data_IF_604534577131
#
_entry.id   IF_604534577131
#
_cell.length_a   1.000
_cell.length_b   1.000
_cell.length_c   1.000
_cell.angle_alpha   90.00
_cell.angle_beta   90.00
_cell.angle_gamma   90.00
#
_symmetry.space_group_name_H-M   'P 1'
#
loop_
_entity.id
_entity.type
_entity.pdbx_description
1 polymer ?
#
# COMPACT_ATOMS: atom_id res chain seq x y z
N UNK A 1 -13.45 60.79 -33.22
CA UNK A 1 -14.58 61.39 -32.98
C UNK A 1 -15.74 60.67 -31.56
N UNK A 2 -16.54 61.57 -31.88
CA UNK A 2 -17.76 61.74 -30.46
C UNK A 2 -18.78 60.68 -31.46
N UNK A 3 -19.03 60.51 -32.99
CA UNK A 3 -19.45 59.44 -34.01
C UNK A 3 -19.24 57.95 -33.69
N UNK A 4 -17.86 57.88 -33.58
CA UNK A 4 -16.89 57.05 -33.52
C UNK A 4 -17.17 56.08 -32.01
N UNK A 5 -16.80 57.08 -31.25
CA UNK A 5 -17.62 56.38 -29.46
C UNK A 5 -19.07 55.77 -29.39
N UNK A 6 -20.21 56.42 -30.08
CA UNK A 6 -21.76 56.45 -30.38
C UNK A 6 -21.52 54.71 -30.89
N UNK A 7 -20.85 54.59 -32.42
CA UNK A 7 -20.60 53.64 -33.38
C UNK A 7 -20.19 52.34 -32.09
N UNK A 8 -19.18 52.53 -31.50
CA UNK A 8 -18.79 51.46 -31.17
C UNK A 8 -19.81 50.73 -29.53
N UNK A 9 -20.16 51.83 -29.15
CA UNK A 9 -21.33 51.74 -27.91
C UNK A 9 -22.47 50.74 -28.53
N UNK A 10 -23.15 50.87 -29.85
CA UNK A 10 -23.59 50.23 -30.40
C UNK A 10 -23.94 49.05 -30.90
N UNK A 11 -22.27 48.74 -31.11
CA UNK A 11 -21.82 47.45 -31.45
C UNK A 11 -21.65 46.68 -30.30
N UNK A 12 -21.19 47.39 -29.38
CA UNK A 12 -20.87 46.48 -28.18
C UNK A 12 -21.97 45.83 -27.29
N UNK A 13 -23.29 46.85 -27.94
CA UNK A 13 -24.53 46.46 -27.24
C UNK A 13 -25.38 44.81 -28.06
N UNK A 14 -25.34 45.26 -29.43
CA UNK A 14 -25.34 44.26 -30.51
C UNK A 14 -25.22 43.11 -29.89
N UNK A 15 -23.55 42.77 -29.77
CA UNK A 15 -22.89 41.70 -29.39
C UNK A 15 -23.10 41.07 -28.18
N UNK A 16 -23.45 42.25 -27.03
CA UNK A 16 -23.56 41.28 -25.56
C UNK A 16 -24.77 40.86 -25.70
N UNK A 17 -25.68 41.06 -26.49
CA UNK A 17 -27.51 40.36 -26.42
C UNK A 17 -27.25 39.36 -27.41
N UNK A 18 -26.31 39.22 -28.31
CA UNK A 18 -26.23 37.95 -29.07
C UNK A 18 -25.56 37.23 -28.38
N UNK A 19 -24.43 37.37 -27.44
CA UNK A 19 -23.23 36.65 -26.41
C UNK A 19 -24.48 36.00 -25.44
N UNK A 20 -25.60 36.66 -24.72
CA UNK A 20 -26.17 36.62 -23.93
C UNK A 20 -27.16 35.38 -24.46
N UNK A 21 -28.21 35.37 -25.74
CA UNK A 21 -28.67 34.49 -26.23
C UNK A 21 -28.12 33.27 -26.85
N UNK A 22 -27.13 33.20 -26.74
CA UNK A 22 -26.35 32.15 -27.13
C UNK A 22 -25.89 31.27 -26.11
N UNK A 23 -25.76 32.01 -25.23
CA UNK A 23 -25.13 31.22 -23.59
C UNK A 23 -26.76 31.13 -23.00
N UNK A 24 -27.60 31.49 -23.20
CA UNK A 24 -28.88 31.28 -22.32
C UNK A 24 -29.19 30.01 -23.68
N UNK A 25 -28.77 29.43 -24.84
CA UNK A 25 -29.15 28.29 -25.11
C UNK A 25 -27.88 27.36 -24.84
N UNK A 26 -26.89 27.66 -24.78
CA UNK A 26 -25.92 26.73 -24.03
C UNK A 26 -26.30 26.45 -23.01
N UNK A 27 -26.88 27.20 -22.12
CA UNK A 27 -26.95 27.01 -20.43
C UNK A 27 -28.22 25.81 -20.55
N UNK A 28 -29.17 25.80 -21.57
CA UNK A 28 -30.30 24.62 -21.76
C UNK A 28 -29.65 23.51 -22.05
N UNK A 29 -28.64 23.25 -23.12
CA UNK A 29 -28.11 22.02 -23.60
C UNK A 29 -27.67 21.74 -22.30
N UNK A 30 -26.19 22.08 -21.63
CA UNK A 30 -25.96 21.72 -20.40
C UNK A 30 -26.64 21.53 -19.55
N UNK A 31 -27.56 22.33 -18.79
CA UNK A 31 -28.78 21.74 -17.98
C UNK A 31 -29.31 20.41 -18.23
N UNK A 32 -29.54 19.89 -19.30
CA UNK A 32 -30.34 18.49 -20.25
C UNK A 32 -29.47 17.79 -20.51
N UNK A 33 -28.03 17.78 -20.57
CA UNK A 33 -26.84 17.10 -20.36
C UNK A 33 -26.65 16.35 -19.25
N UNK A 34 -26.66 17.55 -18.17
CA UNK A 34 -26.56 16.88 -16.58
C UNK A 34 -27.71 16.17 -16.00
N UNK A 35 -28.86 16.66 -16.25
CA UNK A 35 -30.07 15.79 -16.19
C UNK A 35 -29.80 14.40 -16.13
N UNK A 36 -29.64 14.60 -17.45
CA UNK A 36 -29.63 13.07 -18.25
C UNK A 36 -28.20 12.19 -18.01
N UNK A 37 -27.20 12.81 -17.75
CA UNK A 37 -26.21 12.21 -16.52
C UNK A 37 -26.35 11.68 -15.37
N UNK A 38 -27.37 12.70 -14.51
CA UNK A 38 -27.90 11.69 -13.21
C UNK A 38 -29.01 10.58 -13.03
N UNK A 39 -29.46 10.97 -14.70
CA UNK A 39 -30.79 9.57 -14.88
C UNK A 39 -30.08 8.79 -14.71
N UNK A 40 -28.94 8.83 -16.47
CA UNK A 40 -27.95 7.59 -16.27
C UNK A 40 -27.61 6.92 -15.15
N UNK A 41 -27.24 7.55 -14.37
CA UNK A 41 -26.17 7.21 -12.81
C UNK A 41 -27.44 6.58 -12.14
N UNK A 42 -28.43 6.95 -12.01
CA UNK A 42 -29.51 5.99 -11.26
C UNK A 42 -30.01 5.10 -11.46
N UNK A 43 -30.26 5.25 -12.85
CA UNK A 43 -30.89 3.56 -13.83
C UNK A 43 -29.76 2.60 -13.78
N UNK A 44 -28.19 3.13 -14.21
CA UNK A 44 -26.96 2.15 -14.03
C UNK A 44 -26.71 1.64 -12.28
N UNK A 45 -27.02 2.17 -11.16
CA UNK A 45 -26.70 1.99 -10.35
C UNK A 45 -28.48 1.02 -9.62
N UNK A 46 -29.30 1.49 -10.10
CA UNK A 46 -30.46 0.37 -10.03
C UNK A 46 -30.32 -0.94 -10.69
N UNK A 47 -29.76 -1.30 -12.22
CA UNK A 47 -29.70 -2.23 -12.63
C UNK A 47 -28.58 -3.16 -11.97
N UNK A 48 -27.88 -2.32 -11.87
CA UNK A 48 -26.63 -3.50 -10.76
C UNK A 48 -27.37 -4.25 -9.73
N UNK A 49 -27.90 -3.09 -9.19
CA UNK A 49 -28.32 -3.64 -7.78
C UNK A 49 -29.27 -4.80 -8.06
N UNK A 50 -30.05 -4.88 -9.10
CA UNK A 50 -31.01 -5.87 -9.52
C UNK A 50 -30.15 -7.36 -10.05
N UNK A 51 -29.34 -6.58 -10.70
CA UNK A 51 -27.99 -8.04 -11.15
C UNK A 51 -27.45 -8.89 -9.97
N UNK A 52 -27.40 -7.91 -9.39
CA UNK A 52 -26.19 -8.53 -7.83
C UNK A 52 -27.39 -9.12 -7.07
N UNK A 53 -28.68 -8.82 -6.91
CA UNK A 53 -29.16 -9.78 -5.86
C UNK A 53 -29.97 -10.60 -7.00
N UNK A 54 -29.98 -11.10 -8.59
CA UNK A 54 -30.46 -12.04 -8.96
C UNK A 54 -28.84 -13.17 -8.86
N UNK A 55 -27.55 -12.56 -8.43
CA UNK A 55 -26.72 -13.44 -8.86
C UNK A 55 -26.30 -14.60 -7.70
N UNK A 56 -26.71 -15.50 -7.90
CA UNK A 56 -27.12 -16.73 -6.46
C UNK A 56 -25.61 -17.15 -6.27
N UNK A 57 -25.46 -17.43 -4.82
CA UNK A 57 -23.70 -18.02 -4.85
C UNK A 57 -24.04 -19.16 -3.96
N UNK A 58 -23.97 -20.23 -4.49
CA UNK A 58 -23.69 -21.83 -3.77
C UNK A 58 -22.67 -21.84 -2.59
N UNK A 59 -22.70 -22.31 -1.41
CA UNK A 59 -21.74 -22.77 -0.73
C UNK A 59 -21.42 -23.84 -0.51
N UNK A 60 -20.75 -24.74 -0.15
CA UNK A 60 -20.46 -26.65 0.04
C UNK A 60 -21.51 -26.90 0.75
N UNK A 61 -22.48 -26.40 1.78
CA UNK A 61 -23.74 -27.37 2.70
C UNK A 61 -24.68 -26.79 1.43
N UNK A 62 -24.45 -26.46 0.60
CA UNK A 62 -26.13 -25.94 -0.63
C UNK A 62 -26.65 -24.72 -0.02
N UNK A 63 -26.23 -24.00 1.03
CA UNK A 63 -26.77 -22.83 0.79
C UNK A 63 -27.02 -21.94 0.05
N UNK A 64 -27.58 -20.93 -0.37
CA UNK A 64 -27.47 -20.12 -1.06
C UNK A 64 -27.48 -18.21 -0.73
N UNK A 65 -26.55 -17.89 -1.00
CA UNK A 65 -27.17 -16.17 -0.82
C UNK A 65 -26.60 -15.32 -2.24
N UNK A 66 -27.27 -14.06 -2.15
CA UNK A 66 -27.00 -13.14 -3.29
C UNK A 66 -25.99 -12.06 -2.94
N UNK A 67 -25.28 -11.90 -3.84
CA UNK A 67 -24.13 -10.96 -3.99
C UNK A 67 -24.45 -9.54 -2.89
N UNK A 68 -25.66 -8.92 -3.38
CA UNK A 68 -25.45 -8.36 -1.85
C UNK A 68 -25.43 -7.99 -0.59
N UNK A 69 -26.15 -9.74 -0.07
CA UNK A 69 -26.29 -10.18 1.29
C UNK A 69 -24.71 -10.72 1.96
N UNK A 70 -24.17 -11.04 0.82
CA UNK A 70 -22.42 -11.48 1.58
C UNK A 70 -21.81 -10.06 1.31
N UNK A 71 -22.01 -9.05 0.36
CA UNK A 71 -21.23 -7.70 0.92
C UNK A 71 -21.72 -7.01 1.92
N UNK A 72 -22.87 -7.24 2.68
CA UNK A 72 -23.53 -6.42 3.63
C UNK A 72 -22.78 -6.56 4.62
N UNK A 73 -21.97 -7.27 4.99
CA UNK A 73 -21.44 -7.85 6.68
C UNK A 73 -19.88 -6.76 6.38
N UNK A 74 -19.55 -6.95 5.04
CA UNK A 74 -18.49 -5.98 4.82
C UNK A 74 -17.77 -4.94 4.86
N UNK A 75 -16.98 -4.58 5.01
CA UNK A 75 -16.68 -2.82 5.02
C UNK A 75 -17.32 -1.96 3.86
N UNK A 76 -17.10 -2.61 2.55
CA UNK A 76 -17.74 -1.89 1.41
C UNK A 76 -19.14 -2.19 1.21
N UNK A 77 -19.92 -3.05 1.77
CA UNK A 77 -21.48 -2.71 2.67
C UNK A 77 -22.12 -3.08 0.62
N UNK A 78 -21.44 -2.93 -0.15
CA UNK A 78 -21.86 -3.44 -1.66
C UNK A 78 -20.99 -4.01 -2.83
N UNK A 79 -21.18 -4.76 -3.50
CA UNK A 79 -20.37 -5.57 -4.31
C UNK A 79 -19.62 -4.56 -5.21
N UNK A 80 -18.68 -4.46 -5.15
CA UNK A 80 -17.85 -3.86 -6.49
C UNK A 80 -18.30 -4.48 -7.94
N UNK A 81 -18.10 -3.57 -8.58
CA UNK A 81 -18.10 -3.98 -10.12
C UNK A 81 -17.23 -5.04 -10.79
N UNK A 82 -17.85 -5.94 -11.07
CA UNK A 82 -17.34 -7.27 -11.55
C UNK A 82 -17.18 -8.07 -10.58
N UNK A 83 -17.84 -8.06 -9.12
CA UNK A 83 -17.92 -8.99 -8.40
C UNK A 83 -18.54 -10.44 -9.06
N UNK A 84 -18.18 -11.80 -8.25
CA UNK A 84 -18.05 -13.14 -9.10
C UNK A 84 -17.57 -13.31 -10.18
N UNK A 85 -17.57 -12.83 -11.15
CA UNK A 85 -16.73 -12.42 -12.58
C UNK A 85 -15.33 -13.57 -12.46
N UNK A 86 -15.08 -13.84 -11.53
CA UNK A 86 -13.23 -14.22 -11.37
C UNK A 86 -13.21 -16.27 -11.81
N UNK A 87 -12.35 -16.74 -11.93
CA UNK A 87 -12.46 -18.13 -12.39
C UNK A 87 -12.94 -18.95 -11.02
N UNK A 88 -12.39 -18.51 -10.16
CA UNK A 88 -12.73 -19.36 -8.88
C UNK A 88 -14.20 -19.14 -8.51
N UNK A 89 -14.71 -18.06 -8.13
CA UNK A 89 -16.03 -18.17 -8.07
C UNK A 89 -17.14 -19.28 -9.03
N UNK A 90 -16.85 -18.80 -10.33
CA UNK A 90 -17.69 -19.82 -10.90
C UNK A 90 -17.47 -20.88 -11.38
N UNK A 91 -16.11 -21.69 -10.96
CA UNK A 91 -15.73 -22.89 -10.65
C UNK A 91 -16.10 -24.01 -9.86
N UNK A 92 -16.16 -22.99 -8.50
CA UNK A 92 -16.74 -23.34 -7.45
C UNK A 92 -18.49 -23.50 -7.77
N UNK A 93 -19.06 -22.53 -8.12
CA UNK A 93 -20.41 -22.59 -8.33
C UNK A 93 -20.76 -23.71 -9.20
N UNK A 94 -19.85 -24.15 -10.47
CA UNK A 94 -20.51 -25.09 -11.34
C UNK A 94 -20.19 -26.58 -10.41
N UNK A 95 -18.73 -26.85 -9.64
CA UNK A 95 -18.51 -27.63 -8.80
C UNK A 95 -20.20 -28.03 -7.81
N UNK A 96 -20.39 -27.39 -7.32
CA UNK A 96 -21.47 -27.04 -6.63
C UNK A 96 -23.06 -27.16 -6.98
N UNK A 97 -23.24 -27.11 -8.30
CA UNK A 97 -24.38 -27.13 -8.93
C UNK A 97 -24.40 -28.65 -9.72
N UNK A 98 -23.44 -29.11 -9.78
CA UNK A 98 -22.99 -30.73 -10.40
C UNK A 98 -22.95 -31.28 -9.26
N UNK A 99 -22.93 -31.25 -7.96
CA UNK A 99 -22.78 -32.18 -6.86
C UNK A 99 -21.18 -32.41 -7.08
N UNK A 100 -20.25 -31.81 -7.36
CA UNK A 100 -18.69 -32.04 -7.43
C UNK A 100 -18.08 -31.51 -6.10
N UNK A 101 -17.33 -32.67 -5.17
CA UNK A 101 -16.67 -31.92 -4.60
C UNK A 101 -15.40 -31.58 -4.58
N UNK A 102 -14.63 -30.23 -4.69
CA UNK A 102 -13.48 -29.52 -5.09
C UNK A 102 -12.39 -30.40 -3.48
N UNK A 103 -11.45 -30.53 -4.11
CA UNK A 103 -10.15 -31.30 -3.84
C UNK A 103 -8.93 -30.31 -3.55
N UNK A 104 -9.01 -29.66 -4.49
CA UNK A 104 -7.82 -28.52 -4.81
C UNK A 104 -8.08 -27.54 -5.58
N UNK A 105 -7.53 -26.44 -5.45
CA UNK A 105 -7.68 -25.25 -6.73
C UNK A 105 -6.64 -24.52 -6.43
N UNK A 106 -6.21 -24.11 -7.53
CA UNK A 106 -4.40 -22.74 -7.46
C UNK A 106 -4.76 -21.64 -8.58
N UNK A 107 -4.58 -20.27 -8.32
CA UNK A 107 -5.01 -19.63 -9.57
C UNK A 107 -3.60 -19.00 -9.59
N UNK A 108 -3.19 -18.76 -11.11
CA UNK A 108 -2.27 -18.13 -12.02
C UNK A 108 -2.56 -17.25 -13.23
N UNK A 109 -2.14 -16.04 -13.44
CA UNK A 109 -2.39 -14.96 -14.34
C UNK A 109 -2.16 -15.61 -15.79
N UNK A 110 -2.88 -15.46 -16.56
CA UNK A 110 -2.96 -16.30 -18.39
C UNK A 110 -3.03 -14.43 -19.05
N UNK A 111 -2.03 -14.11 -19.77
CA UNK A 111 -2.24 -12.98 -20.57
C UNK A 111 -1.19 -12.39 -20.15
N UNK A 112 -1.71 -10.61 -20.84
CA UNK A 112 -0.24 -9.83 -20.74
C UNK A 112 -0.89 -8.84 -19.13
N UNK A 113 0.22 -8.57 -18.67
CA UNK A 113 -0.20 -7.95 -17.57
C UNK A 113 -1.06 -6.36 -17.61
N UNK A 114 -2.06 -6.74 -16.69
CA UNK A 114 -3.02 -5.08 -16.76
C UNK A 114 -2.18 -3.82 -16.02
N UNK A 115 -2.46 -2.89 -16.87
CA UNK A 115 -2.70 -1.38 -16.58
C UNK A 115 -2.41 -0.93 -15.65
N UNK A 116 -3.10 -1.59 -14.76
CA UNK A 116 -3.27 -1.04 -12.78
C UNK A 116 -1.97 -1.88 -12.19
N UNK A 117 -1.83 -2.88 -12.22
CA UNK A 117 -1.10 -4.24 -11.08
C UNK A 117 -0.13 -5.11 -12.04
N UNK A 118 1.15 -5.08 -11.70
CA UNK A 118 2.00 -6.09 -12.81
C UNK A 118 2.20 -7.22 -12.37
N UNK A 119 1.59 -8.37 -13.33
CA UNK A 119 1.08 -9.14 -13.06
C UNK A 119 1.91 -10.30 -13.86
N UNK A 120 2.55 -11.37 -14.21
CA UNK A 120 3.24 -12.08 -14.76
C UNK A 120 2.82 -13.47 -15.30
N UNK A 121 2.38 -14.00 -16.50
CA UNK A 121 2.29 -15.11 -17.11
C UNK A 121 2.68 -16.24 -16.45
N UNK A 122 1.70 -16.97 -16.07
CA UNK A 122 1.98 -18.14 -15.64
C UNK A 122 2.12 -18.01 -14.63
N UNK A 123 2.29 -17.00 -13.76
CA UNK A 123 2.78 -16.92 -12.02
C UNK A 123 1.54 -17.20 -11.17
N UNK A 124 1.51 -17.70 -10.18
CA UNK A 124 0.18 -17.91 -8.93
C UNK A 124 0.19 -16.81 -8.24
N UNK A 125 -1.24 -16.03 -7.92
CA UNK A 125 -1.44 -14.78 -7.27
C UNK A 125 -2.57 -15.48 -6.17
N UNK A 126 -2.91 -14.93 -5.30
CA UNK A 126 -4.15 -14.75 -4.12
C UNK A 126 -5.42 -14.16 -4.90
N UNK A 127 -6.19 -14.72 -4.32
CA UNK A 127 -7.78 -13.77 -5.15
C UNK A 127 -7.98 -12.81 -4.52
N UNK A 128 -8.21 -11.67 -4.96
CA UNK A 128 -8.46 -10.67 -4.87
C UNK A 128 -9.49 -10.35 -3.62
N UNK A 129 -8.73 -9.74 -2.44
CA UNK A 129 -9.25 -9.41 -1.28
C UNK A 129 -11.04 -8.75 -1.52
N UNK A 130 -10.62 -7.44 -2.22
CA UNK A 130 -11.74 -6.72 -2.07
C UNK A 130 -13.40 -7.11 -2.99
N UNK A 131 -12.70 -8.13 -4.34
CA UNK A 131 -14.28 -8.89 -4.67
C UNK A 131 -14.20 -10.01 -4.76
N UNK A 132 -13.31 -10.66 -5.00
CA UNK A 132 -13.79 -12.28 -4.60
C UNK A 132 -13.41 -12.83 -2.76
N UNK A 133 -12.82 -12.42 -2.30
CA UNK A 133 -12.66 -12.46 -0.89
C UNK A 133 -14.27 -12.93 -0.30
N UNK A 134 -14.63 -11.90 -0.13
CA UNK A 134 -15.82 -12.58 0.39
C UNK A 134 -17.11 -13.10 -0.04
N UNK A 135 -16.89 -13.49 -1.59
CA UNK A 135 -17.67 -14.87 -1.97
C UNK A 135 -17.06 -15.72 -1.79
N UNK A 136 -15.40 -15.83 -1.71
CA UNK A 136 -14.68 -16.66 -1.30
C UNK A 136 -15.43 -17.47 0.00
N UNK A 137 -15.53 -16.42 0.85
CA UNK A 137 -15.79 -16.44 2.34
C UNK A 137 -16.88 -17.59 2.63
N UNK A 138 -17.94 -17.29 1.77
CA UNK A 138 -19.38 -17.97 1.50
C UNK A 138 -19.28 -19.15 1.35
N UNK A 139 -18.93 -19.41 0.01
CA UNK A 139 -18.52 -20.52 -1.24
C UNK A 139 -17.84 -21.74 -0.34
N UNK A 140 -17.08 -21.19 0.55
CA UNK A 140 -15.85 -22.29 1.31
C UNK A 140 -16.42 -22.84 2.28
N UNK A 141 -17.68 -22.31 2.90
CA UNK A 141 -18.56 -22.62 3.89
C UNK A 141 -18.76 -24.23 3.70
N UNK A 142 -18.54 -25.30 4.50
CA UNK A 142 -18.52 -26.26 4.86
C UNK A 142 -17.69 -27.28 3.61
N UNK A 143 -16.43 -27.01 3.17
CA UNK A 143 -15.21 -27.63 2.97
C UNK A 143 -14.30 -27.44 3.88
N UNK A 144 -13.48 -28.63 4.31
CA UNK A 144 -12.29 -28.62 4.94
C UNK A 144 -10.94 -27.82 3.80
N UNK A 145 -10.54 -27.06 4.50
CA UNK A 145 -9.69 -25.94 3.92
C UNK A 145 -8.56 -25.93 4.65
N UNK A 146 -7.20 -25.86 4.02
CA UNK A 146 -6.33 -25.35 4.84
C UNK A 146 -6.62 -23.95 5.36
N UNK A 147 -5.98 -23.64 6.31
CA UNK A 147 -5.83 -22.28 7.03
C UNK A 147 -5.06 -21.37 5.91
N UNK A 148 -5.58 -20.13 5.37
CA UNK A 148 -5.09 -19.51 4.11
C UNK A 148 -3.52 -18.58 5.80
N UNK A 149 -2.42 -19.33 4.58
CA UNK A 149 -1.15 -19.00 5.29
C UNK A 149 -0.93 -17.26 5.11
N UNK A 150 -1.48 -16.76 4.46
CA UNK A 150 -1.84 -15.02 4.42
C UNK A 150 -2.56 -14.42 5.56
N UNK A 151 -3.20 -15.02 6.01
CA UNK A 151 -4.29 -15.41 7.58
C UNK A 151 -3.85 -15.68 8.77
N UNK A 152 -3.05 -16.56 8.35
CA UNK A 152 -1.85 -16.20 10.30
C UNK A 152 -1.81 -15.49 10.78
N UNK A 153 -2.26 -15.07 11.96
CA UNK A 153 -2.72 -14.06 12.91
C UNK A 153 -1.45 -14.28 13.24
N UNK A 154 -0.50 -14.11 12.66
CA UNK A 154 0.76 -13.40 13.36
C UNK A 154 0.54 -12.66 14.27
N UNK A 155 -0.06 -12.57 15.32
CA UNK A 155 -0.27 -12.27 16.54
C UNK A 155 1.09 -12.69 16.85
N UNK A 156 1.94 -11.60 16.63
CA UNK A 156 3.55 -11.58 17.99
C UNK A 156 2.51 -11.47 19.53
N UNK A 157 2.16 -12.37 20.37
CA UNK A 157 2.24 -11.31 21.83
C UNK A 157 2.90 -11.07 22.13
N UNK A 158 3.67 -10.82 21.76
CA UNK A 158 5.02 -9.91 22.01
C UNK A 158 4.67 -8.55 22.11
N UNK A 159 4.94 -8.01 23.23
CA UNK A 159 4.40 -6.72 24.05
C UNK A 159 5.45 -5.87 23.52
N UNK A 160 4.79 -4.87 22.57
CA UNK A 160 6.23 -3.71 21.62
C UNK A 160 6.83 -3.13 23.31
N UNK A 161 8.13 -3.33 23.20
CA UNK A 161 9.05 -2.85 24.28
C UNK A 161 9.16 -1.55 24.37
N UNK A 162 8.64 -0.47 25.06
CA UNK A 162 8.34 0.98 25.44
C UNK A 162 9.82 1.47 25.89
N UNK A 163 10.75 2.15 25.13
CA UNK A 163 11.70 2.66 25.44
C UNK A 163 11.86 3.98 26.26
N UNK A 164 10.84 4.62 25.60
CA UNK A 164 10.32 5.67 26.44
C UNK A 164 9.08 6.42 25.87
N UNK A 165 8.91 6.96 27.08
CA UNK A 165 7.54 7.46 27.38
C UNK A 165 6.96 9.19 27.97
N UNK A 166 6.42 9.78 27.52
CA UNK A 166 6.04 11.09 27.87
C UNK A 166 4.75 11.13 27.86
N UNK A 167 3.86 12.81 28.00
CA UNK A 167 2.38 12.98 28.10
C UNK A 167 2.14 13.40 26.56
N UNK A 168 3.73 13.68 25.85
CA UNK A 168 3.24 13.78 23.82
C UNK A 168 3.51 12.87 23.04
N UNK A 169 4.88 11.89 23.16
CA UNK A 169 5.20 10.97 22.68
C UNK A 169 5.42 9.48 22.84
N UNK A 170 5.67 8.57 22.48
CA UNK A 170 6.12 7.41 22.50
C UNK A 170 7.38 6.47 21.75
N UNK A 171 8.43 5.86 22.18
CA UNK A 171 9.81 5.30 21.59
C UNK A 171 9.32 4.34 21.85
N UNK A 172 9.21 3.43 20.43
CA UNK A 172 9.86 1.99 20.67
C UNK A 172 10.34 1.24 20.30
N UNK A 173 11.32 0.10 20.76
CA UNK A 173 11.84 -0.86 20.08
C UNK A 173 10.66 -2.11 18.69
N UNK A 174 10.81 -1.68 17.73
CA UNK A 174 9.63 -2.13 17.17
C UNK A 174 10.89 -3.62 16.83
N UNK A 175 10.18 -4.73 16.54
CA UNK A 175 10.66 -6.03 16.37
C UNK A 175 10.44 -6.07 15.28
N UNK A 176 11.34 -7.05 14.42
CA UNK A 176 11.52 -7.25 12.89
C UNK A 176 10.62 -8.31 12.83
N UNK A 177 10.33 -8.43 11.48
CA UNK A 177 8.55 -9.12 10.80
C UNK A 177 7.17 -8.14 11.24
N UNK A 178 6.94 -7.18 11.94
CA UNK A 178 5.96 -6.16 12.38
C UNK A 178 6.07 -5.23 11.53
N UNK A 179 4.83 -4.54 10.79
CA UNK A 179 4.85 -3.67 9.98
C UNK A 179 4.72 -2.44 11.02
N UNK A 180 5.36 -1.32 10.61
CA UNK A 180 5.02 -0.14 11.36
C UNK A 180 3.84 0.49 11.51
N UNK A 181 2.60 0.38 10.02
CA UNK A 181 1.70 1.48 9.58
C UNK A 181 1.03 -0.39 9.02
N UNK A 182 -0.57 -0.33 9.49
CA UNK A 182 -1.09 -1.24 8.85
C UNK A 182 -0.68 -1.49 7.16
N UNK A 183 -0.57 -2.74 6.21
CA UNK A 183 -0.74 -3.09 4.99
C UNK A 183 -1.50 -3.02 4.17
N UNK A 184 -2.18 -3.89 3.03
CA UNK A 184 -2.88 -4.57 2.09
C UNK A 184 -3.43 -5.52 3.12
N UNK A 185 -2.82 -6.14 4.13
CA UNK A 185 -3.20 -7.48 4.66
C UNK A 185 -3.57 -6.84 6.16
N UNK A 186 -3.83 -8.41 6.49
CA UNK A 186 -4.37 -8.12 7.98
C UNK A 186 -2.76 -8.51 9.12
N UNK A 187 -1.63 -8.23 8.29
CA UNK A 187 -0.52 -8.16 9.26
C UNK A 187 -0.47 -7.32 10.38
N UNK A 188 -0.24 -7.91 11.12
CA UNK A 188 0.56 -7.15 12.76
C UNK A 188 0.75 -5.59 12.04
N UNK A 189 0.57 -4.72 13.00
CA UNK A 189 1.76 -3.45 13.20
C UNK A 189 1.38 -2.53 14.20
N UNK A 190 2.83 -1.97 14.61
CA UNK A 190 2.76 -1.14 15.78
C UNK A 190 1.63 -0.11 15.60
N UNK A 191 1.24 0.55 14.35
CA UNK A 191 -0.01 1.37 14.74
C UNK A 191 -1.53 0.82 15.60
N UNK A 192 -1.38 -0.03 15.30
CA UNK A 192 -2.77 -1.10 16.01
C UNK A 192 -2.68 -1.51 17.32
N UNK A 193 -1.06 -1.68 17.60
CA UNK A 193 -1.13 -1.93 19.18
C UNK A 193 -0.80 -0.92 19.93
N UNK A 194 -0.08 0.31 19.02
CA UNK A 194 -0.68 1.90 19.85
C UNK A 194 -1.90 2.19 19.94
N UNK A 195 -2.58 1.75 18.71
CA UNK A 195 -4.11 2.22 19.44
C UNK A 195 -5.09 1.44 20.43
N UNK A 196 -4.57 0.52 20.63
CA UNK A 196 -4.92 -0.09 21.43
C UNK A 196 -4.82 0.47 23.23
N UNK A 197 -3.31 0.17 23.31
CA UNK A 197 -2.40 1.05 24.67
C UNK A 197 -2.74 2.37 24.84
N UNK A 198 -3.01 3.43 23.61
CA UNK A 198 -3.41 4.89 24.02
C UNK A 198 -4.65 4.88 23.49
N UNK A 199 -6.15 4.68 23.98
CA UNK A 199 -6.64 4.60 22.74
C UNK A 199 -7.50 6.24 22.51
N UNK A 200 -7.00 6.89 23.50
CA UNK A 200 -7.16 8.60 23.63
C UNK A 200 -6.25 9.35 22.83
N UNK A 201 -5.24 8.43 22.33
CA UNK A 201 -4.54 9.43 21.15
C UNK A 201 -4.83 9.96 20.05
N UNK A 202 -4.24 10.95 19.18
CA UNK A 202 -5.29 11.34 18.62
C UNK A 202 -4.10 11.91 17.26
N UNK A 203 -4.70 11.87 15.78
CA UNK A 203 -3.61 11.90 14.55
C UNK A 203 -3.58 10.50 14.30
N UNK A 204 -2.51 10.44 13.11
CA UNK A 204 -1.83 9.71 12.48
C UNK A 204 -0.65 8.51 13.15
N UNK A 205 -0.53 8.86 14.32
CA UNK A 205 0.07 8.36 15.73
C UNK A 205 1.88 8.19 15.44
N UNK A 206 2.09 7.39 13.93
CA UNK A 206 3.08 7.32 13.23
C UNK A 206 4.07 8.47 13.07
N UNK A 207 4.98 8.66 13.32
CA UNK A 207 5.91 9.90 12.71
C UNK A 207 6.51 9.40 11.71
N UNK A 208 7.53 8.27 11.18
CA UNK A 208 7.85 7.63 10.11
C UNK A 208 7.79 6.23 10.40
N UNK A 209 8.13 5.58 9.79
CA UNK A 209 8.39 4.13 9.43
C UNK A 209 9.09 3.31 9.20
N UNK A 210 9.73 2.23 9.85
CA UNK A 210 10.93 1.21 9.38
C UNK A 210 10.12 0.20 8.06
N UNK A 211 11.08 -0.29 7.54
CA UNK A 211 10.30 -1.37 7.36
C UNK A 211 10.10 -2.70 7.30
N UNK A 212 9.43 -3.61 6.97
CA UNK A 212 8.79 -4.65 8.30
C UNK A 212 9.99 -5.67 8.40
N UNK A 213 11.13 -5.61 7.63
CA UNK A 213 12.24 -7.01 8.66
C UNK A 213 12.89 -5.84 9.34
N UNK A 214 13.21 -4.77 8.95
CA UNK A 214 13.96 -3.68 10.13
C UNK A 214 13.47 -3.84 11.47
N UNK A 215 14.31 -4.00 12.46
CA UNK A 215 14.12 -3.30 14.22
C UNK A 215 14.17 -2.41 14.39
N UNK A 216 14.11 -1.99 15.57
CA UNK A 216 14.68 -0.74 16.26
C UNK A 216 13.74 0.34 16.54
N UNK A 217 13.73 1.10 16.21
CA UNK A 217 13.65 2.49 17.15
C UNK A 217 12.60 3.53 16.20
N UNK A 218 10.95 3.75 16.69
CA UNK A 218 10.42 3.62 15.94
C UNK A 218 9.82 5.05 17.09
N UNK A 219 9.34 6.54 16.49
CA UNK A 219 8.84 7.23 17.21
C UNK A 219 7.46 7.60 17.31
N UNK A 220 6.37 7.86 17.92
CA UNK A 220 5.12 7.93 18.11
C UNK A 220 4.79 8.67 18.46
N UNK A 221 3.33 9.88 17.91
CA UNK A 221 3.27 10.93 18.83
C UNK A 221 1.78 10.93 19.32
N UNK A 222 1.56 11.30 20.36
CA UNK A 222 0.25 10.81 21.08
C UNK A 222 -1.02 11.90 20.91
N UNK A 223 -0.47 13.20 19.75
CA UNK A 223 -1.45 13.74 19.10
C UNK A 223 -1.42 14.83 17.87
N UNK A 224 -1.98 15.30 17.25
CA UNK A 224 -1.77 16.19 16.10
C UNK A 224 -0.68 17.00 16.10
N UNK A 225 -0.65 17.93 16.80
CA UNK A 225 -0.08 18.76 17.09
C UNK A 225 1.95 18.60 17.12
N UNK A 226 1.93 16.95 18.14
CA UNK A 226 3.19 16.71 18.13
C UNK A 226 3.56 15.63 16.89
N UNK A 227 2.87 15.05 16.07
CA UNK A 227 3.01 14.73 15.13
C UNK A 227 3.35 15.31 14.01
N UNK A 228 2.51 16.92 13.63
CA UNK A 228 3.23 17.63 12.44
C UNK A 228 4.66 18.46 13.11
N UNK A 229 4.43 18.75 14.29
CA UNK A 229 6.03 18.96 14.12
C UNK A 229 6.98 17.92 14.66
N UNK A 230 7.00 17.01 14.63
CA UNK A 230 8.12 15.39 14.51
C UNK A 230 7.86 15.57 12.59
N UNK A 231 6.82 15.56 12.11
CA UNK A 231 6.85 15.70 10.67
C UNK A 231 7.82 16.31 10.08
N UNK A 232 7.91 18.01 10.88
CA UNK A 232 8.45 18.97 9.91
C UNK A 232 10.02 18.79 10.38
N UNK A 233 10.34 18.18 11.50
CA UNK A 233 11.67 17.78 11.58
C UNK A 233 12.25 16.81 11.05
N UNK A 234 11.91 16.06 10.92
CA UNK A 234 11.96 14.14 9.29
C UNK A 234 12.20 15.01 8.02
N UNK A 235 11.05 15.97 7.98
CA UNK A 235 10.89 17.03 6.53
C UNK A 235 12.09 17.75 6.24
N UNK A 236 12.79 18.21 7.23
CA UNK A 236 14.01 19.17 7.26
C UNK A 236 15.03 18.35 7.48
N UNK A 237 15.38 17.15 7.63
CA UNK A 237 16.31 16.58 8.34
C UNK A 237 17.05 16.94 9.65
N UNK A 238 16.08 17.56 10.18
CA UNK A 238 17.04 18.27 11.73
C UNK A 238 17.30 16.10 12.38
N UNK A 239 16.17 15.45 12.13
CA UNK A 239 16.72 14.67 13.35
C UNK A 239 17.61 13.45 12.65
N UNK A 240 18.44 13.53 13.19
CA UNK A 240 20.22 12.42 13.27
C UNK A 240 19.42 10.89 13.32
N UNK A 241 19.76 10.38 12.71
CA UNK A 241 19.34 8.93 12.72
C UNK A 241 21.05 7.74 12.46
N UNK A 242 21.26 6.90 13.17
CA UNK A 242 22.37 5.94 13.42
C UNK A 242 21.06 4.34 13.36
N UNK A 243 22.07 3.62 11.79
CA UNK A 243 21.44 2.77 12.38
C UNK A 243 22.54 1.47 12.38
N UNK A 244 22.54 0.33 12.73
CA UNK A 244 23.48 -0.82 12.83
C UNK A 244 23.26 -2.12 11.82
N UNK A 245 24.18 -2.16 11.13
CA UNK A 245 23.66 -3.85 10.14
C UNK A 245 25.00 -4.43 9.94
N UNK A 246 24.56 -5.80 9.91
CA UNK A 246 25.87 -6.92 9.82
C UNK A 246 25.59 -7.10 7.97
N UNK A 247 26.95 -6.78 7.49
CA UNK A 247 26.99 -7.28 5.90
C UNK A 247 27.48 -8.76 5.87
N UNK A 248 27.04 -9.31 5.10
CA UNK A 248 27.51 -10.72 4.57
C UNK A 248 28.81 -10.59 3.54
N UNK A 249 29.93 -10.15 4.51
CA UNK A 249 30.97 -9.59 3.46
C UNK A 249 32.14 -9.06 4.13
N UNK A 250 33.35 -8.36 3.55
CA UNK A 250 34.18 -7.74 3.78
C UNK A 250 34.04 -6.20 3.08
N UNK A 251 33.94 -5.31 2.94
CA UNK A 251 34.48 -3.95 2.46
C UNK A 251 35.43 -3.36 2.48
N UNK A 252 36.02 -2.89 0.96
CA UNK A 252 37.34 -1.85 1.33
C UNK A 252 37.81 -0.80 2.36
N UNK A 253 36.51 0.18 2.31
CA UNK A 253 36.59 1.31 2.67
C UNK A 253 36.01 1.13 3.85
N UNK A 254 36.35 1.63 5.07
CA UNK A 254 36.27 1.40 6.46
C UNK A 254 35.36 3.09 6.67
N UNK A 255 35.00 4.20 6.02
CA UNK A 255 34.11 4.75 5.90
C UNK A 255 33.80 5.41 4.48
N UNK A 256 32.79 6.26 4.29
CA UNK A 256 32.24 7.09 2.79
C UNK A 256 30.56 7.54 3.22
N UNK A 257 30.55 7.60 2.23
CA UNK A 257 29.43 8.30 1.57
C UNK A 257 28.87 7.55 -0.08
N UNK A 258 27.24 6.64 0.46
CA UNK A 258 27.13 6.65 -0.56
C UNK A 258 25.60 7.14 -1.39
N UNK A 259 25.57 8.08 -2.75
CA UNK A 259 25.02 8.33 -3.11
C UNK A 259 24.44 7.81 -4.50
N UNK A 260 23.32 7.43 -4.43
CA UNK A 260 22.63 6.77 -5.45
C UNK A 260 20.77 6.90 -5.52
N UNK A 261 19.97 7.34 -6.73
CA UNK A 261 19.39 7.75 -7.08
C UNK A 261 18.37 6.51 -6.77
N UNK A 262 17.05 6.66 -5.79
CA UNK A 262 16.19 4.88 -6.39
C UNK A 262 15.23 5.43 -6.63
N UNK A 263 14.46 4.65 -7.00
CA UNK A 263 13.01 4.27 -7.32
C UNK A 263 12.16 2.86 -7.09
N UNK A 264 11.06 2.70 -6.90
CA UNK A 264 10.63 1.19 -7.11
C UNK A 264 10.87 0.55 -8.10
N UNK A 265 11.01 -0.60 -8.25
CA UNK A 265 11.27 -1.45 -9.45
C UNK A 265 9.50 -1.71 -9.85
N UNK A 266 9.03 -1.47 -10.68
CA UNK A 266 7.91 -1.39 -11.87
C UNK A 266 7.64 -2.94 -11.86
N UNK A 267 8.48 -3.42 -12.21
CA UNK A 267 8.49 -5.25 -12.56
C UNK A 267 8.29 -6.21 -11.31
N UNK A 268 8.86 -5.58 -10.00
CA UNK A 268 9.74 -6.60 -9.00
C UNK A 268 9.14 -5.63 -7.69
N UNK A 269 8.09 -5.81 -7.58
CA UNK A 269 7.82 -4.86 -6.08
C UNK A 269 7.40 -6.11 -5.16
N UNK A 270 8.39 -5.70 -4.11
CA UNK A 270 8.47 -4.09 -2.97
C UNK A 270 9.79 -3.66 -3.62
N UNK A 271 10.95 -4.36 -4.32
CA UNK A 271 11.91 -3.91 -4.61
C UNK A 271 12.19 -2.47 -4.90
N UNK A 272 13.24 -2.01 -4.68
CA UNK A 272 13.57 -0.49 -4.95
C UNK A 272 14.99 -0.53 -6.19
N UNK A 273 15.22 -0.21 -6.99
CA UNK A 273 16.30 0.11 -7.96
C UNK A 273 16.86 1.11 -8.16
N UNK A 274 17.92 1.12 -8.34
CA UNK A 274 18.92 2.12 -9.14
C UNK A 274 18.42 2.70 -10.21
N UNK A 275 18.28 4.08 -10.42
CA UNK A 275 18.03 4.47 -11.65
C UNK A 275 18.39 5.62 -11.62
N UNK A 276 19.73 6.01 -12.63
CA UNK A 276 20.08 7.67 -12.54
C UNK A 276 19.03 7.94 -13.47
N UNK A 277 18.17 8.18 -13.72
CA UNK A 277 17.52 9.23 -14.99
C UNK A 277 16.15 9.52 -14.25
N UNK A 278 15.26 8.06 -13.66
CA UNK A 278 14.22 8.56 -12.71
C UNK A 278 14.34 8.37 -11.23
N UNK A 279 14.89 7.68 -11.27
CA UNK A 279 15.50 7.76 -9.20
C UNK A 279 15.49 9.03 -8.04
N UNK A 280 14.97 8.57 -7.42
CA UNK A 280 15.40 9.81 -6.16
C UNK A 280 16.11 9.43 -5.40
N UNK A 281 17.78 10.74 -5.51
CA UNK A 281 18.75 10.99 -4.49
C UNK A 281 18.36 10.62 -3.40
N UNK A 282 19.13 9.36 -3.00
CA UNK A 282 19.43 8.60 -1.59
C UNK A 282 20.77 8.87 -1.45
N UNK A 283 20.91 9.29 0.14
CA UNK A 283 22.24 9.32 0.53
C UNK A 283 22.50 9.14 1.83
N UNK A 284 23.65 8.50 2.05
CA UNK A 284 23.62 7.51 3.08
C UNK A 284 25.61 7.85 3.66
N UNK A 285 25.85 8.07 4.75
CA UNK A 285 27.17 7.79 5.34
C UNK A 285 27.01 7.14 6.36
N UNK A 286 28.35 6.23 5.83
CA UNK A 286 28.49 4.54 6.49
C UNK A 286 30.39 4.77 7.44
N UNK A 287 30.23 4.16 8.26
CA UNK A 287 31.62 3.76 9.62
C UNK A 287 31.55 2.27 9.73
N UNK A 288 32.83 1.40 9.25
CA UNK A 288 33.17 0.21 9.77
C UNK A 288 32.98 0.34 11.18
N UNK A 289 32.12 -0.62 11.57
CA UNK A 289 32.55 -0.88 13.79
C UNK A 289 33.29 -1.57 14.10
N UNK A 290 33.54 -3.30 13.12
CA UNK A 290 34.07 -4.44 13.24
C UNK A 290 33.59 -4.98 12.04
N UNK A 291 35.29 -5.74 11.84
CA UNK A 291 35.17 -6.98 11.28
C UNK A 291 35.27 -7.85 11.84
N UNK A 292 34.78 -9.27 12.03
CA UNK A 292 35.04 -10.67 12.38
C UNK A 292 34.01 -11.85 11.34
N UNK A 293 35.34 -12.69 11.38
CA UNK A 293 34.21 -14.17 10.68
C UNK A 293 33.61 -13.35 9.40
N UNK A 294 34.68 -13.16 8.54
CA UNK A 294 34.38 -12.67 7.11
C UNK A 294 33.04 -11.97 7.06
N UNK A 295 32.25 -11.15 8.32
CA UNK A 295 31.48 -10.37 7.67
C UNK A 295 31.97 -8.81 8.72
N UNK A 296 31.10 -8.15 8.24
CA UNK A 296 31.19 -6.67 8.31
C UNK A 296 30.49 -6.25 9.19
N UNK A 297 30.20 -5.62 10.68
CA UNK A 297 29.37 -4.46 11.71
C UNK A 297 29.82 -3.25 11.09
N UNK A 298 28.63 -2.90 10.52
CA UNK A 298 28.51 -1.34 10.25
C UNK A 298 27.90 -0.38 10.32
N UNK A 299 27.71 0.83 10.72
CA UNK A 299 27.03 2.23 11.42
C UNK A 299 26.75 2.71 9.76
N UNK A 300 25.31 2.69 9.90
CA UNK A 300 24.79 3.87 8.41
C UNK A 300 24.17 4.99 9.53
N UNK A 301 24.08 6.35 8.53
CA UNK A 301 23.73 7.14 8.94
C UNK A 301 23.12 7.83 7.87
N UNK A 302 21.90 7.62 7.33
CA UNK A 302 21.05 8.13 6.45
C UNK A 302 20.62 9.58 6.35
N UNK A 303 21.27 10.11 5.73
CA UNK A 303 20.76 11.72 5.37
C UNK A 303 19.17 11.31 4.55
N UNK A 304 18.99 11.02 4.07
CA UNK A 304 18.06 10.63 3.34
C UNK A 304 16.71 10.10 3.38
N UNK A 305 15.65 9.33 3.74
CA UNK A 305 14.61 8.05 3.95
C UNK A 305 13.78 7.48 2.80
N UNK A 306 14.85 7.01 2.05
CA UNK A 306 14.23 6.27 0.62
C UNK A 306 13.75 4.80 1.53
N UNK A 307 12.58 3.90 0.63
CA UNK A 307 12.54 2.93 1.10
C UNK A 307 13.85 1.80 0.71
N UNK A 308 13.61 1.32 1.02
CA UNK A 308 14.70 0.11 1.13
C UNK A 308 16.10 0.53 1.25
N UNK A 309 16.32 2.33 1.45
CA UNK A 309 17.74 2.84 1.20
C UNK A 309 19.08 2.22 1.75
N UNK A 310 19.13 1.78 3.06
CA UNK A 310 20.08 1.12 2.83
C UNK A 310 20.57 -0.16 2.56
N UNK A 311 19.34 -1.16 2.11
CA UNK A 311 19.60 -2.08 2.10
C UNK A 311 20.40 -2.53 0.67
N UNK A 312 19.59 -1.53 -0.58
CA UNK A 312 19.99 -0.80 -1.40
C UNK A 312 21.51 -0.56 -1.76
N UNK A 313 22.16 0.44 -1.04
CA UNK A 313 23.33 1.51 -0.51
C UNK A 313 24.14 0.14 -0.35
N UNK A 314 23.77 -0.73 0.13
CA UNK A 314 24.90 -1.94 0.69
C UNK A 314 24.85 -3.09 -0.34
N UNK A 315 23.81 -3.83 -0.82
CA UNK A 315 24.00 -4.46 -1.78
C UNK A 315 24.43 -4.36 -3.68
N UNK A 316 24.19 -2.88 -3.51
CA UNK A 316 23.97 -2.67 -5.23
C UNK A 316 25.90 -2.15 -5.64
N UNK A 317 26.18 -2.99 -6.67
CA UNK A 317 27.13 -2.70 -7.13
C UNK A 317 28.38 -1.21 -6.91
N UNK A 318 27.42 0.12 -7.86
CA UNK A 318 27.61 1.18 -7.07
C UNK A 318 27.63 1.87 -5.96
N UNK A 319 27.17 0.59 -4.62
CA UNK A 319 27.01 1.10 -3.30
C UNK A 319 28.65 0.51 -2.56
N UNK A 320 27.83 -0.70 -1.31
CA UNK A 320 29.11 -1.45 -1.08
C UNK A 320 29.34 -2.49 -1.71
N UNK A 321 28.64 -3.10 -2.39
CA UNK A 321 28.59 -4.24 -3.29
C UNK A 321 28.34 -5.51 -2.11
N UNK A 322 27.96 -5.30 -0.85
CA UNK A 322 27.94 -5.97 0.19
C UNK A 322 26.73 -6.53 0.98
N UNK A 323 25.87 -7.33 0.44
CA UNK A 323 24.14 -7.06 1.10
C UNK A 323 24.82 -6.87 2.61
N UNK A 324 23.32 -6.94 3.46
CA UNK A 324 23.11 -6.75 4.97
C UNK A 324 22.84 -7.98 4.87
N UNK A 325 23.22 -8.85 6.28
CA UNK A 325 22.96 -10.46 6.44
C UNK A 325 21.14 -10.57 6.28
N UNK A 326 21.09 -11.80 5.69
CA UNK A 326 19.59 -12.06 5.79
C UNK A 326 18.65 -11.13 5.30
N UNK A 327 19.11 -10.50 4.15
CA UNK A 327 18.01 -9.79 2.99
C UNK A 327 17.62 -10.52 1.76
N UNK A 328 16.16 -10.86 2.38
CA UNK A 328 15.65 -11.75 1.19
C UNK A 328 15.08 -11.30 -0.32
N UNK A 329 16.02 -9.44 -0.28
CA UNK A 329 15.21 -9.01 -1.37
C UNK A 329 16.33 -8.91 -2.03
N UNK A 330 17.40 -8.45 -1.31
CA UNK A 330 18.62 -8.03 -2.25
C UNK A 330 20.11 -9.12 -1.73
N UNK A 331 19.66 -9.36 -1.22
CA UNK A 331 21.09 -10.78 -0.70
C UNK A 331 20.59 -12.31 -0.33
N UNK A 332 21.15 -13.10 0.74
CA UNK A 332 20.42 -13.91 1.02
C UNK A 332 19.83 -14.38 2.39
N UNK A 333 18.54 -15.00 2.27
CA UNK A 333 18.08 -15.42 3.62
C UNK A 333 18.58 -15.52 4.56
N UNK A 334 18.34 -15.38 6.05
CA UNK A 334 18.67 -16.14 6.62
C UNK A 334 17.52 -15.81 7.98
N UNK A 335 17.84 -16.03 9.45
CA UNK A 335 16.89 -15.98 9.82
C UNK A 335 15.83 -14.87 10.48
N UNK A 336 16.65 -13.33 10.01
CA UNK A 336 16.42 -12.38 10.24
C UNK A 336 17.04 -11.14 9.37
N UNK A 337 16.44 -9.84 8.71
CA UNK A 337 16.96 -9.04 8.50
C UNK A 337 18.28 -7.94 9.72
N UNK A 338 19.76 -8.43 9.59
CA UNK A 338 20.09 -7.91 10.56
C UNK A 338 20.44 -6.14 10.38
N UNK A 339 19.25 -5.35 10.57
CA UNK A 339 19.72 -3.88 10.09
C UNK A 339 18.60 -3.46 11.49
N UNK A 340 19.58 -2.91 12.41
CA UNK A 340 18.43 -2.08 13.46
C UNK A 340 18.78 -0.97 13.46
N UNK A 341 17.21 0.18 13.25
CA UNK A 341 17.41 1.17 13.59
C UNK A 341 17.59 1.36 15.08
N UNK A 342 19.10 2.32 15.73
CA UNK A 342 19.43 2.23 17.04
C UNK A 342 19.23 3.10 17.74
N UNK A 343 18.84 4.45 16.90
CA UNK A 343 19.05 5.39 17.21
C UNK A 343 18.55 6.86 16.29
#
# INVERSE_FOLDING_TARGET
SQFQKAELKRMEKIWKEKIASLQAEADTFITKIETMKIERKKRSATLQRKLFEQFQILNAHGETKDLCRIFAQTIQKFPPAGAGECAAPKLLQYAYKHQLKPIAMAEFWWGDSPKAEIRHHGYYYPACKGKCGPILGHMLQGLEVEENPLLKKHYHEMPLEIVYEDNYLVVINKPAGMLSVPGKGEIDSVYQHIKILYPDATGPLIVHRLDMATSGVLLIAKNKEVHQHLQAQFKNRMIKKRYIALLDGKISSKEGTIILPLRMDPLDRPRQVVDHEHGKTAITQYQVLNEQEGNTLIAFYPLTGRTHQLRVHAAHPEGLHCPIRGDELYGQKADRLYLHAES
#
